data_IF_343132175645
#
_entry.id   IF_343132175645
#
_cell.length_a   1.000
_cell.length_b   1.000
_cell.length_c   1.000
_cell.angle_alpha   90.00
_cell.angle_beta   90.00
_cell.angle_gamma   90.00
#
_symmetry.space_group_name_H-M   'P 1'
#
loop_
_entity.id
_entity.type
_entity.pdbx_description
1 polymer ?
2 non-polymer ?
3 non-polymer ?
4 non-polymer ?
5 non-polymer ?
6 water ?
#
# COMPACT_ATOMS: atom_id res chain seq x y z
N UNK A 4 -23.23 14.22 -16.41
CA UNK A 4 -24.02 14.42 -15.15
C UNK A 4 -23.27 13.89 -13.92
N UNK A 5 -23.73 14.31 -12.74
CA UNK A 5 -23.04 13.98 -11.51
C UNK A 5 -23.12 12.48 -11.21
N UNK A 6 -22.30 12.05 -10.25
CA UNK A 6 -22.21 10.65 -9.86
C UNK A 6 -21.93 10.58 -8.37
N UNK A 7 -22.55 9.62 -7.70
CA UNK A 7 -22.12 9.24 -6.36
C UNK A 7 -22.01 7.73 -6.30
N UNK A 8 -21.32 7.23 -5.28
CA UNK A 8 -21.10 5.80 -5.10
C UNK A 8 -21.70 5.34 -3.78
N UNK A 9 -22.16 4.10 -3.76
CA UNK A 9 -22.48 3.41 -2.52
C UNK A 9 -21.55 2.22 -2.41
N UNK A 10 -20.90 2.07 -1.26
CA UNK A 10 -19.98 0.95 -1.03
C UNK A 10 -20.47 0.11 0.12
N UNK A 11 -20.71 -1.17 -0.14
CA UNK A 11 -21.17 -2.11 0.88
C UNK A 11 -19.98 -2.67 1.65
N UNK A 12 -19.98 -2.44 2.96
CA UNK A 12 -18.81 -2.72 3.79
C UNK A 12 -19.14 -3.25 5.19
N UNK A 13 -20.35 -3.81 5.36
CA UNK A 13 -20.84 -4.19 6.68
C UNK A 13 -20.54 -5.62 7.10
N UNK A 14 -19.99 -6.43 6.20
CA UNK A 14 -19.78 -7.84 6.50
C UNK A 14 -18.82 -8.15 7.65
N UNK A 15 -19.16 -9.17 8.43
CA UNK A 15 -18.32 -9.67 9.52
C UNK A 15 -17.06 -10.37 9.00
N UNK A 16 -17.21 -11.13 7.92
CA UNK A 16 -16.14 -11.90 7.36
C UNK A 16 -15.71 -13.02 8.31
N UNK A 17 -16.66 -13.88 8.63
CA UNK A 17 -16.45 -14.96 9.60
C UNK A 17 -15.30 -15.89 9.22
N UNK A 18 -15.17 -16.19 7.94
CA UNK A 18 -14.19 -17.16 7.45
C UNK A 18 -12.76 -16.60 7.34
N UNK A 19 -12.59 -15.32 7.67
CA UNK A 19 -11.28 -14.72 7.91
C UNK A 19 -10.75 -15.11 9.29
N UNK A 20 -11.63 -15.54 10.19
CA UNK A 20 -11.27 -15.87 11.57
C UNK A 20 -10.40 -14.79 12.21
N UNK A 21 -10.95 -13.59 12.24
CA UNK A 21 -10.25 -12.37 12.62
C UNK A 21 -11.06 -11.50 13.56
N UNK A 22 -10.36 -10.68 14.35
CA UNK A 22 -11.00 -9.64 15.13
C UNK A 22 -11.27 -8.38 14.29
N UNK A 23 -10.71 -8.32 13.08
CA UNK A 23 -10.99 -7.23 12.14
C UNK A 23 -12.26 -7.54 11.36
N UNK A 24 -13.02 -6.50 10.99
CA UNK A 24 -14.10 -6.69 10.01
C UNK A 24 -13.53 -7.00 8.63
N UNK A 25 -14.33 -7.68 7.81
CA UNK A 25 -13.92 -8.23 6.51
C UNK A 25 -13.13 -7.25 5.64
N UNK A 26 -13.64 -6.03 5.48
CA UNK A 26 -13.11 -5.13 4.46
C UNK A 26 -11.86 -4.35 4.89
N UNK A 27 -11.44 -4.49 6.15
CA UNK A 27 -10.23 -3.82 6.62
C UNK A 27 -8.96 -4.64 6.36
N UNK A 28 -9.11 -5.92 6.03
CA UNK A 28 -7.99 -6.73 5.58
C UNK A 28 -7.37 -6.10 4.34
N UNK A 29 -6.04 -6.15 4.23
CA UNK A 29 -5.33 -5.35 3.24
C UNK A 29 -4.94 -6.10 1.98
N UNK A 30 -4.85 -5.34 0.89
CA UNK A 30 -4.21 -5.74 -0.36
C UNK A 30 -3.16 -4.66 -0.65
N UNK A 31 -1.93 -5.09 -0.89
CA UNK A 31 -0.82 -4.15 -1.10
C UNK A 31 -0.74 -3.09 0.00
N UNK A 32 -0.94 -3.50 1.25
CA UNK A 32 -0.82 -2.64 2.42
C UNK A 32 -2.00 -1.71 2.71
N UNK A 33 -3.06 -1.79 1.91
CA UNK A 33 -4.18 -0.84 1.98
C UNK A 33 -5.47 -1.65 2.18
N UNK A 34 -6.33 -1.27 3.12
CA UNK A 34 -7.59 -2.01 3.34
C UNK A 34 -8.35 -2.19 2.04
N UNK A 35 -9.00 -3.34 1.86
CA UNK A 35 -9.78 -3.57 0.65
C UNK A 35 -10.74 -2.41 0.39
N UNK A 36 -11.44 -1.97 1.43
CA UNK A 36 -12.45 -0.92 1.25
C UNK A 36 -11.83 0.39 0.77
N UNK A 37 -10.60 0.66 1.18
CA UNK A 37 -9.87 1.86 0.76
C UNK A 37 -9.56 1.86 -0.74
N UNK A 38 -9.19 0.71 -1.30
CA UNK A 38 -9.02 0.58 -2.74
C UNK A 38 -10.31 1.05 -3.45
N UNK A 39 -11.45 0.56 -2.97
CA UNK A 39 -12.75 0.88 -3.57
C UNK A 39 -13.14 2.36 -3.40
N UNK A 40 -12.91 2.93 -2.21
CA UNK A 40 -13.12 4.36 -1.99
C UNK A 40 -12.26 5.20 -2.95
N UNK A 41 -11.00 4.80 -3.14
CA UNK A 41 -10.07 5.53 -4.00
C UNK A 41 -10.54 5.48 -5.43
N UNK A 42 -11.00 4.31 -5.87
CA UNK A 42 -11.52 4.15 -7.22
C UNK A 42 -12.77 5.01 -7.41
N UNK A 43 -13.66 4.99 -6.44
CA UNK A 43 -14.85 5.84 -6.48
C UNK A 43 -14.46 7.30 -6.59
N UNK A 44 -13.42 7.71 -5.86
CA UNK A 44 -12.97 9.10 -5.88
C UNK A 44 -12.43 9.50 -7.26
N UNK A 45 -11.57 8.68 -7.86
CA UNK A 45 -10.97 9.04 -9.15
C UNK A 45 -11.96 8.93 -10.31
N UNK A 46 -13.08 8.25 -10.05
CA UNK A 46 -14.17 8.13 -11.01
C UNK A 46 -14.95 9.45 -11.12
N UNK A 47 -14.82 10.29 -10.10
CA UNK A 47 -15.49 11.58 -10.05
C UNK A 47 -16.68 11.63 -9.10
N UNK A 48 -16.73 10.71 -8.14
CA UNK A 48 -17.86 10.61 -7.22
C UNK A 48 -17.95 11.86 -6.34
N UNK A 49 -19.12 12.49 -6.35
CA UNK A 49 -19.39 13.64 -5.49
C UNK A 49 -19.59 13.22 -4.04
N UNK A 50 -20.34 12.15 -3.82
CA UNK A 50 -20.51 11.56 -2.49
C UNK A 50 -20.15 10.07 -2.53
N UNK A 51 -19.67 9.54 -1.41
CA UNK A 51 -19.42 8.10 -1.26
C UNK A 51 -20.11 7.64 0.01
N UNK A 52 -21.19 6.89 -0.13
CA UNK A 52 -21.97 6.38 1.00
C UNK A 52 -21.40 5.04 1.42
N UNK A 53 -20.82 5.00 2.61
CA UNK A 53 -20.18 3.78 3.10
C UNK A 53 -21.11 3.08 4.06
N UNK A 54 -21.65 1.95 3.62
CA UNK A 54 -22.56 1.16 4.44
C UNK A 54 -21.70 0.26 5.31
N UNK A 55 -21.77 0.46 6.61
CA UNK A 55 -20.96 -0.31 7.54
C UNK A 55 -21.80 -0.81 8.70
N UNK A 56 -21.24 -1.74 9.47
CA UNK A 56 -21.97 -2.42 10.54
C UNK A 56 -21.01 -3.12 11.49
N UNK A 57 -20.67 -4.37 11.18
CA UNK A 57 -19.75 -5.16 12.00
C UNK A 57 -18.37 -4.52 12.13
N UNK A 58 -17.81 -4.58 13.34
CA UNK A 58 -16.54 -3.94 13.62
C UNK A 58 -16.57 -2.43 13.39
N UNK A 59 -17.71 -1.82 13.73
CA UNK A 59 -17.93 -0.39 13.50
C UNK A 59 -16.85 0.51 14.08
N UNK A 60 -16.46 0.26 15.33
CA UNK A 60 -15.44 1.09 15.99
C UNK A 60 -14.10 1.02 15.25
N UNK A 61 -13.74 -0.17 14.77
CA UNK A 61 -12.51 -0.35 14.02
C UNK A 61 -12.57 0.33 12.65
N UNK A 62 -13.72 0.26 11.99
CA UNK A 62 -13.90 0.94 10.70
C UNK A 62 -13.64 2.43 10.85
N UNK A 63 -14.19 3.01 11.92
CA UNK A 63 -14.10 4.45 12.18
C UNK A 63 -12.67 4.90 12.49
N UNK A 64 -11.92 4.08 13.21
CA UNK A 64 -10.55 4.45 13.57
C UNK A 64 -9.60 4.26 12.39
N UNK A 65 -9.75 3.16 11.66
CA UNK A 65 -8.88 2.84 10.53
C UNK A 65 -9.15 3.72 9.31
N UNK A 66 -10.37 4.26 9.20
CA UNK A 66 -10.76 5.05 8.02
C UNK A 66 -11.23 6.45 8.43
N UNK A 67 -10.69 6.95 9.54
CA UNK A 67 -11.14 8.22 10.11
C UNK A 67 -11.06 9.38 9.11
N UNK A 68 -10.05 9.38 8.26
CA UNK A 68 -9.82 10.49 7.33
C UNK A 68 -10.48 10.34 5.95
N UNK A 69 -11.23 9.27 5.73
CA UNK A 69 -11.89 9.07 4.45
C UNK A 69 -13.08 10.01 4.29
N UNK A 70 -13.17 10.63 3.13
CA UNK A 70 -14.28 11.51 2.77
C UNK A 70 -15.47 10.69 2.28
N UNK A 71 -16.20 10.15 3.25
CA UNK A 71 -17.36 9.29 3.02
C UNK A 71 -18.49 9.65 3.98
N UNK A 72 -19.70 9.30 3.58
CA UNK A 72 -20.88 9.41 4.41
C UNK A 72 -21.04 8.09 5.15
N UNK A 73 -20.92 8.13 6.48
CA UNK A 73 -21.03 6.94 7.31
C UNK A 73 -22.48 6.51 7.56
N UNK A 74 -22.90 5.44 6.89
CA UNK A 74 -24.25 4.90 7.03
C UNK A 74 -24.22 3.57 7.79
N UNK A 75 -24.50 3.66 9.09
CA UNK A 75 -24.46 2.51 9.98
C UNK A 75 -25.75 1.71 9.90
N UNK A 76 -25.70 0.54 9.29
CA UNK A 76 -26.86 -0.35 9.26
C UNK A 76 -26.87 -1.24 10.50
N UNK A 77 -28.03 -1.30 11.16
CA UNK A 77 -28.17 -1.96 12.47
C UNK A 77 -28.61 -3.43 12.35
N UNK A 78 -29.18 -3.79 11.21
CA UNK A 78 -29.53 -5.19 10.93
C UNK A 78 -29.27 -5.57 9.46
N UNK A 79 -28.81 -6.81 9.27
CA UNK A 79 -28.49 -7.33 7.94
C UNK A 79 -29.72 -8.04 7.37
N UNK A 80 -30.45 -7.33 6.52
CA UNK A 80 -31.64 -7.87 5.86
C UNK A 80 -31.48 -7.92 4.34
N UNK A 81 -30.24 -7.96 3.86
CA UNK A 81 -29.96 -8.06 2.43
C UNK A 81 -29.43 -6.77 1.83
N UNK A 82 -28.88 -6.87 0.62
CA UNK A 82 -28.16 -5.77 0.00
C UNK A 82 -29.06 -4.64 -0.46
N UNK A 83 -30.30 -4.95 -0.86
CA UNK A 83 -31.25 -3.91 -1.25
C UNK A 83 -31.64 -3.06 -0.06
N UNK A 84 -31.87 -3.70 1.09
CA UNK A 84 -32.13 -3.00 2.34
C UNK A 84 -30.92 -2.13 2.74
N UNK A 85 -29.72 -2.64 2.50
CA UNK A 85 -28.49 -1.93 2.83
C UNK A 85 -28.37 -0.66 2.00
N UNK A 86 -28.53 -0.79 0.69
CA UNK A 86 -28.39 0.34 -0.23
C UNK A 86 -29.49 1.37 0.06
N UNK A 87 -30.66 0.90 0.48
CA UNK A 87 -31.80 1.76 0.77
C UNK A 87 -31.53 2.68 1.96
N UNK A 88 -30.66 2.26 2.87
CA UNK A 88 -30.24 3.10 3.99
C UNK A 88 -29.56 4.39 3.52
N UNK A 89 -28.89 4.32 2.37
CA UNK A 89 -28.21 5.47 1.76
C UNK A 89 -29.11 6.26 0.81
N UNK A 90 -30.18 5.64 0.36
CA UNK A 90 -31.07 6.21 -0.67
C UNK A 90 -31.62 7.62 -0.41
N UNK A 91 -31.96 7.98 0.83
CA UNK A 91 -32.43 9.34 1.11
C UNK A 91 -31.42 10.44 0.71
N UNK A 92 -30.14 10.07 0.57
CA UNK A 92 -29.06 11.00 0.22
C UNK A 92 -28.78 11.06 -1.28
N UNK A 93 -29.41 10.18 -2.05
CA UNK A 93 -29.27 10.19 -3.50
C UNK A 93 -29.96 11.43 -4.09
N UNK A 94 -29.27 12.14 -4.97
CA UNK A 94 -29.88 13.21 -5.76
C UNK A 94 -30.64 12.54 -6.90
N UNK A 95 -31.82 13.06 -7.22
CA UNK A 95 -32.65 12.45 -8.25
C UNK A 95 -31.94 12.35 -9.58
N UNK A 96 -31.18 13.38 -9.96
CA UNK A 96 -30.58 13.46 -11.29
C UNK A 96 -29.07 13.20 -11.32
N UNK A 97 -28.56 12.43 -10.36
CA UNK A 97 -27.19 11.93 -10.43
C UNK A 97 -27.21 10.42 -10.66
N UNK A 98 -26.16 9.91 -11.27
CA UNK A 98 -25.96 8.47 -11.35
C UNK A 98 -25.46 7.96 -10.00
N UNK A 99 -25.82 6.72 -9.69
CA UNK A 99 -25.34 6.02 -8.50
C UNK A 99 -24.73 4.71 -8.94
N UNK A 100 -23.49 4.48 -8.55
CA UNK A 100 -22.81 3.22 -8.81
C UNK A 100 -22.73 2.46 -7.48
N UNK A 101 -23.04 1.17 -7.51
CA UNK A 101 -22.98 0.34 -6.32
C UNK A 101 -21.77 -0.58 -6.43
N UNK A 102 -20.93 -0.54 -5.39
CA UNK A 102 -19.68 -1.29 -5.35
C UNK A 102 -19.55 -2.04 -4.04
N UNK A 103 -18.60 -2.96 -3.97
CA UNK A 103 -18.47 -3.86 -2.84
C UNK A 103 -17.08 -3.76 -2.22
N UNK A 104 -17.04 -3.49 -0.92
CA UNK A 104 -15.81 -3.30 -0.17
C UNK A 104 -14.93 -4.53 -0.03
N UNK A 105 -15.48 -5.70 -0.36
CA UNK A 105 -14.71 -6.95 -0.38
C UNK A 105 -14.29 -7.40 -1.79
N UNK A 106 -14.50 -6.54 -2.78
CA UNK A 106 -14.07 -6.77 -4.15
C UNK A 106 -13.25 -5.56 -4.56
N UNK A 107 -11.99 -5.51 -4.11
CA UNK A 107 -11.18 -4.29 -4.20
C UNK A 107 -10.55 -3.98 -5.55
N UNK A 108 -10.52 -4.93 -6.49
CA UNK A 108 -9.74 -4.77 -7.70
C UNK A 108 -10.52 -4.17 -8.88
N UNK A 109 -11.80 -3.84 -8.65
CA UNK A 109 -12.60 -3.16 -9.66
C UNK A 109 -11.92 -1.86 -10.10
N UNK A 110 -11.82 -1.63 -11.41
CA UNK A 110 -11.06 -0.48 -11.94
C UNK A 110 -11.94 0.68 -12.40
N UNK A 111 -11.32 1.86 -12.42
CA UNK A 111 -11.93 3.10 -12.90
C UNK A 111 -12.38 2.94 -14.35
N UNK A 112 -11.55 2.28 -15.16
CA UNK A 112 -11.78 2.17 -16.59
C UNK A 112 -13.01 1.29 -16.88
N UNK A 113 -13.15 0.18 -16.18
CA UNK A 113 -14.31 -0.68 -16.30
C UNK A 113 -15.57 0.05 -15.88
N UNK A 114 -15.48 0.83 -14.81
CA UNK A 114 -16.64 1.54 -14.27
C UNK A 114 -17.06 2.71 -15.16
N UNK A 115 -16.12 3.30 -15.90
CA UNK A 115 -16.42 4.37 -16.85
C UNK A 115 -17.21 3.82 -18.02
N UNK A 116 -16.87 2.62 -18.47
CA UNK A 116 -17.60 1.94 -19.54
C UNK A 116 -18.99 1.54 -19.07
N UNK A 117 -19.12 1.18 -17.80
CA UNK A 117 -20.41 0.79 -17.22
C UNK A 117 -21.35 1.98 -17.20
N UNK A 118 -20.84 3.12 -16.72
CA UNK A 118 -21.64 4.34 -16.60
C UNK A 118 -22.05 4.88 -17.97
N UNK A 119 -21.12 4.83 -18.92
CA UNK A 119 -21.36 5.34 -20.29
C UNK A 119 -22.47 4.58 -21.00
N UNK A 120 -22.58 3.28 -20.70
CA UNK A 120 -23.57 2.42 -21.35
C UNK A 120 -24.97 2.55 -20.75
N UNK A 121 -25.10 3.18 -19.57
CA UNK A 121 -26.39 3.27 -18.89
C UNK A 121 -27.40 4.08 -19.71
N UNK A 122 -28.50 3.46 -20.14
CA UNK A 122 -29.55 4.18 -20.86
C UNK A 122 -30.34 5.02 -19.87
N UNK A 123 -30.92 6.13 -20.31
CA UNK A 123 -31.61 7.02 -19.37
C UNK A 123 -32.85 6.31 -18.80
N UNK A 124 -33.10 6.55 -17.51
CA UNK A 124 -34.13 5.86 -16.73
C UNK A 124 -33.94 4.34 -16.59
N UNK A 125 -32.77 3.84 -16.99
CA UNK A 125 -32.48 2.41 -16.97
C UNK A 125 -31.31 2.04 -16.06
N UNK A 126 -30.81 0.82 -16.24
CA UNK A 126 -29.70 0.30 -15.44
C UNK A 126 -28.60 -0.22 -16.36
N UNK A 127 -27.34 -0.01 -15.97
CA UNK A 127 -26.21 -0.72 -16.58
C UNK A 127 -25.70 -1.72 -15.56
N UNK A 128 -25.67 -3.00 -15.95
CA UNK A 128 -25.27 -4.09 -15.09
C UNK A 128 -23.92 -4.62 -15.54
N UNK A 129 -22.94 -4.63 -14.62
CA UNK A 129 -21.65 -5.27 -14.88
C UNK A 129 -21.78 -6.77 -14.77
N UNK A 130 -21.39 -7.47 -15.84
CA UNK A 130 -21.41 -8.93 -15.91
C UNK A 130 -20.02 -9.47 -16.18
N UNK A 131 -19.87 -10.78 -16.08
CA UNK A 131 -18.59 -11.44 -16.37
C UNK A 131 -18.80 -12.88 -16.84
N UNK A 132 -17.92 -13.34 -17.73
CA UNK A 132 -17.96 -14.71 -18.23
C UNK A 132 -17.09 -15.65 -17.40
N UNK A 133 -17.68 -16.77 -17.00
CA UNK A 133 -16.99 -17.80 -16.23
C UNK A 133 -17.04 -19.13 -16.98
N UNK A 134 -15.95 -19.90 -16.87
CA UNK A 134 -15.89 -21.24 -17.45
C UNK A 134 -16.84 -22.19 -16.72
N UNK A 135 -16.84 -22.09 -15.40
CA UNK A 135 -17.77 -22.82 -14.54
C UNK A 135 -18.66 -21.82 -13.78
N UNK A 136 -19.81 -21.47 -14.34
CA UNK A 136 -20.70 -20.46 -13.75
C UNK A 136 -21.68 -21.01 -12.71
N UNK A 137 -21.39 -22.20 -12.18
CA UNK A 137 -22.29 -22.86 -11.23
C UNK A 137 -22.44 -22.04 -9.96
N UNK A 138 -23.68 -21.87 -9.51
CA UNK A 138 -23.97 -21.12 -8.29
C UNK A 138 -24.37 -19.66 -8.50
N UNK A 139 -24.05 -19.11 -9.67
CA UNK A 139 -24.22 -17.69 -9.94
C UNK A 139 -25.38 -17.42 -10.89
N UNK A 140 -26.04 -16.27 -10.73
CA UNK A 140 -27.18 -15.90 -11.57
C UNK A 140 -26.80 -15.65 -13.01
N UNK A 141 -27.44 -16.38 -13.93
CA UNK A 141 -27.17 -16.26 -15.36
C UNK A 141 -27.84 -15.04 -15.97
N UNK A 142 -27.15 -14.38 -16.88
CA UNK A 142 -27.67 -13.22 -17.59
C UNK A 142 -28.44 -13.68 -18.83
N UNK A 143 -29.72 -13.32 -18.89
CA UNK A 143 -30.58 -13.65 -20.04
C UNK A 143 -30.78 -12.40 -20.88
N UNK A 144 -30.24 -12.43 -22.11
CA UNK A 144 -30.36 -11.31 -23.02
C UNK A 144 -31.42 -11.56 -24.10
N UNK A 145 -32.35 -10.62 -24.24
CA UNK A 145 -33.28 -10.58 -25.37
C UNK A 145 -33.03 -9.27 -26.12
N UNK A 146 -32.62 -9.38 -27.38
CA UNK A 146 -32.02 -8.28 -28.13
C UNK A 146 -30.68 -7.89 -27.47
N UNK A 147 -30.47 -6.59 -27.22
CA UNK A 147 -29.27 -6.13 -26.52
C UNK A 147 -29.52 -5.76 -25.07
N UNK A 148 -30.61 -6.27 -24.49
CA UNK A 148 -31.03 -5.92 -23.14
C UNK A 148 -31.16 -7.13 -22.22
N UNK A 149 -30.94 -6.91 -20.93
CA UNK A 149 -31.07 -7.95 -19.91
C UNK A 149 -32.50 -7.97 -19.42
N UNK A 150 -33.18 -9.10 -19.61
CA UNK A 150 -34.58 -9.25 -19.18
C UNK A 150 -34.72 -10.03 -17.87
N UNK A 151 -33.69 -10.79 -17.50
CA UNK A 151 -33.71 -11.51 -16.23
C UNK A 151 -32.32 -11.96 -15.77
N UNK A 152 -32.22 -12.23 -14.48
CA UNK A 152 -31.08 -12.91 -13.88
C UNK A 152 -31.65 -14.18 -13.24
N UNK A 153 -31.43 -15.32 -13.87
CA UNK A 153 -31.98 -16.59 -13.41
C UNK A 153 -30.95 -17.30 -12.55
N UNK A 154 -31.29 -17.58 -11.30
CA UNK A 154 -30.35 -18.23 -10.38
C UNK A 154 -30.16 -19.70 -10.75
N UNK A 155 -29.09 -20.30 -10.23
CA UNK A 155 -28.74 -21.70 -10.50
C UNK A 155 -29.96 -22.62 -10.44
N UNK A 156 -30.68 -22.57 -9.32
CA UNK A 156 -31.76 -23.52 -9.04
C UNK A 156 -32.96 -23.43 -10.00
N UNK A 157 -33.24 -22.23 -10.52
CA UNK A 157 -34.37 -22.00 -11.41
C UNK A 157 -34.08 -22.25 -12.91
N UNK A 158 -32.81 -22.22 -13.29
CA UNK A 158 -32.44 -22.31 -14.71
C UNK A 158 -32.77 -23.69 -15.29
N UNK A 159 -33.19 -23.69 -16.55
CA UNK A 159 -33.40 -24.93 -17.30
C UNK A 159 -32.07 -25.42 -17.88
N UNK A 160 -32.10 -26.50 -18.66
CA UNK A 160 -30.88 -27.09 -19.22
C UNK A 160 -30.04 -26.11 -20.05
N UNK A 161 -30.68 -25.42 -21.00
CA UNK A 161 -29.96 -24.52 -21.91
C UNK A 161 -29.42 -23.26 -21.22
N UNK A 162 -30.11 -22.80 -20.18
CA UNK A 162 -29.73 -21.60 -19.45
C UNK A 162 -28.51 -21.82 -18.57
N UNK A 163 -28.27 -23.06 -18.16
CA UNK A 163 -27.09 -23.41 -17.37
C UNK A 163 -25.79 -23.31 -18.18
N UNK A 164 -25.88 -23.46 -19.50
CA UNK A 164 -24.72 -23.32 -20.39
C UNK A 164 -24.31 -21.87 -20.62
N UNK A 165 -25.14 -20.92 -20.22
CA UNK A 165 -24.78 -19.50 -20.28
C UNK A 165 -23.63 -19.25 -19.31
N UNK A 166 -22.56 -18.65 -19.83
CA UNK A 166 -21.36 -18.37 -19.03
C UNK A 166 -21.40 -16.97 -18.40
N UNK A 167 -22.21 -16.07 -18.97
CA UNK A 167 -22.33 -14.71 -18.46
C UNK A 167 -23.10 -14.70 -17.14
N UNK A 168 -22.59 -13.92 -16.18
CA UNK A 168 -23.02 -14.01 -14.79
C UNK A 168 -23.13 -12.62 -14.15
N UNK A 169 -23.95 -12.52 -13.10
CA UNK A 169 -24.16 -11.26 -12.38
C UNK A 169 -23.01 -10.99 -11.41
N UNK A 170 -22.48 -9.77 -11.44
CA UNK A 170 -21.44 -9.35 -10.48
C UNK A 170 -21.97 -8.52 -9.31
N UNK A 171 -23.22 -8.07 -9.41
CA UNK A 171 -23.82 -7.22 -8.40
C UNK A 171 -23.56 -5.73 -8.58
N UNK A 172 -22.60 -5.40 -9.44
CA UNK A 172 -22.20 -4.02 -9.66
C UNK A 172 -23.12 -3.41 -10.71
N UNK A 173 -23.70 -2.27 -10.38
CA UNK A 173 -24.70 -1.65 -11.26
C UNK A 173 -24.76 -0.15 -11.08
N UNK A 174 -25.27 0.51 -12.12
CA UNK A 174 -25.41 1.97 -12.16
C UNK A 174 -26.82 2.34 -12.63
N UNK A 175 -27.50 3.18 -11.87
CA UNK A 175 -28.76 3.78 -12.29
C UNK A 175 -28.87 5.17 -11.68
N UNK A 176 -29.85 5.96 -12.11
CA UNK A 176 -30.04 7.29 -11.56
C UNK A 176 -30.69 7.21 -10.17
N UNK A 177 -30.55 8.28 -9.39
CA UNK A 177 -31.00 8.30 -8.01
C UNK A 177 -32.51 8.13 -7.83
N UNK A 178 -33.30 8.78 -8.66
CA UNK A 178 -34.76 8.65 -8.58
C UNK A 178 -35.19 7.20 -8.83
N UNK A 179 -34.56 6.56 -9.80
CA UNK A 179 -34.89 5.17 -10.13
C UNK A 179 -34.57 4.25 -8.96
N UNK A 180 -33.41 4.45 -8.33
CA UNK A 180 -33.04 3.67 -7.15
C UNK A 180 -34.06 3.83 -6.03
N UNK A 181 -34.47 5.06 -5.73
CA UNK A 181 -35.42 5.30 -4.64
C UNK A 181 -36.75 4.59 -4.92
N UNK A 182 -37.19 4.65 -6.18
CA UNK A 182 -38.43 4.02 -6.63
C UNK A 182 -38.39 2.50 -6.47
N UNK A 183 -37.40 1.88 -7.10
CA UNK A 183 -37.33 0.42 -7.20
C UNK A 183 -36.92 -0.26 -5.88
N UNK A 184 -36.03 0.37 -5.12
CA UNK A 184 -35.66 -0.18 -3.80
C UNK A 184 -36.88 -0.34 -2.89
N UNK A 185 -37.81 0.61 -2.96
CA UNK A 185 -39.04 0.57 -2.17
C UNK A 185 -39.97 -0.60 -2.55
N UNK A 186 -39.77 -1.13 -3.76
CA UNK A 186 -40.57 -2.24 -4.28
C UNK A 186 -39.93 -3.63 -4.17
N UNK A 187 -38.73 -3.71 -3.60
CA UNK A 187 -38.08 -5.00 -3.43
C UNK A 187 -38.71 -5.76 -2.27
N UNK A 188 -39.01 -7.04 -2.49
CA UNK A 188 -39.58 -7.90 -1.47
C UNK A 188 -38.56 -8.90 -0.96
N UNK A 189 -38.95 -9.67 0.05
CA UNK A 189 -38.08 -10.69 0.64
C UNK A 189 -38.68 -12.09 0.55
N UNK A 190 -39.51 -12.34 -0.46
CA UNK A 190 -40.13 -13.66 -0.66
C UNK A 190 -39.19 -14.61 -1.41
N UNK A 191 -38.21 -15.14 -0.69
CA UNK A 191 -37.28 -16.11 -1.26
C UNK A 191 -36.71 -17.01 -0.15
N UNK A 192 -35.90 -17.98 -0.52
CA UNK A 192 -35.43 -19.00 0.44
C UNK A 192 -34.59 -18.43 1.59
N UNK A 193 -33.96 -17.28 1.37
CA UNK A 193 -33.10 -16.64 2.37
C UNK A 193 -33.83 -15.56 3.17
N UNK A 194 -35.00 -15.14 2.70
CA UNK A 194 -35.77 -14.10 3.36
C UNK A 194 -35.13 -12.73 3.31
N UNK A 195 -34.35 -12.47 2.27
CA UNK A 195 -33.58 -11.23 2.16
C UNK A 195 -34.06 -10.35 1.01
N UNK A 196 -33.86 -9.05 1.16
CA UNK A 196 -34.12 -8.07 0.10
C UNK A 196 -32.88 -7.96 -0.77
N UNK A 197 -32.95 -8.52 -1.98
CA UNK A 197 -31.82 -8.61 -2.89
C UNK A 197 -31.81 -7.43 -3.85
N UNK A 198 -30.65 -6.80 -3.99
CA UNK A 198 -30.44 -5.74 -4.99
C UNK A 198 -30.62 -6.30 -6.41
N UNK A 199 -30.36 -7.60 -6.57
CA UNK A 199 -30.58 -8.33 -7.82
C UNK A 199 -31.94 -8.07 -8.44
N UNK A 200 -32.97 -8.01 -7.59
CA UNK A 200 -34.36 -7.83 -8.03
C UNK A 200 -34.66 -6.52 -8.75
N UNK A 201 -33.76 -5.53 -8.69
CA UNK A 201 -33.94 -4.28 -9.42
C UNK A 201 -34.01 -4.49 -10.94
N UNK A 202 -33.35 -5.52 -11.43
CA UNK A 202 -33.33 -5.81 -12.86
C UNK A 202 -34.74 -6.20 -13.32
N UNK A 203 -35.40 -7.06 -12.53
CA UNK A 203 -36.78 -7.45 -12.79
C UNK A 203 -37.71 -6.24 -12.69
N UNK A 204 -37.51 -5.42 -11.65
CA UNK A 204 -38.37 -4.26 -11.42
C UNK A 204 -38.24 -3.20 -12.51
N UNK A 205 -37.04 -3.04 -13.05
CA UNK A 205 -36.83 -2.11 -14.17
C UNK A 205 -37.57 -2.59 -15.40
N UNK A 206 -37.49 -3.89 -15.68
CA UNK A 206 -38.21 -4.50 -16.79
C UNK A 206 -39.73 -4.40 -16.63
N UNK A 207 -40.21 -4.41 -15.38
CA UNK A 207 -41.63 -4.20 -15.09
C UNK A 207 -42.08 -2.81 -15.53
N UNK A 208 -41.18 -1.82 -15.44
CA UNK A 208 -41.45 -0.43 -15.81
C UNK A 208 -41.14 -0.09 -17.26
N UNK A 209 -40.88 -1.10 -18.09
CA UNK A 209 -40.41 -0.88 -19.45
C UNK A 209 -39.20 0.04 -19.48
N UNK A 210 -38.25 -0.24 -18.58
CA UNK A 210 -36.95 0.43 -18.57
C UNK A 210 -35.88 -0.55 -19.01
N UNK A 211 -34.86 -0.03 -19.67
CA UNK A 211 -33.84 -0.83 -20.32
C UNK A 211 -32.70 -1.17 -19.37
N UNK A 212 -32.35 -2.44 -19.29
CA UNK A 212 -31.16 -2.91 -18.57
C UNK A 212 -30.18 -3.40 -19.62
N UNK A 213 -28.99 -2.80 -19.67
CA UNK A 213 -27.95 -3.22 -20.62
C UNK A 213 -26.76 -3.84 -19.89
N UNK A 214 -26.18 -4.89 -20.47
CA UNK A 214 -25.03 -5.56 -19.88
C UNK A 214 -23.72 -4.97 -20.39
N UNK A 215 -22.73 -4.91 -19.50
CA UNK A 215 -21.36 -4.52 -19.83
C UNK A 215 -20.44 -5.56 -19.20
N UNK A 216 -19.68 -6.28 -20.03
CA UNK A 216 -18.75 -7.30 -19.55
C UNK A 216 -17.50 -6.66 -18.96
N UNK A 217 -17.10 -7.11 -17.78
CA UNK A 217 -15.79 -6.77 -17.23
C UNK A 217 -14.76 -7.59 -17.99
N UNK A 218 -13.62 -6.97 -18.30
CA UNK A 218 -12.58 -7.64 -19.10
C UNK A 218 -11.83 -8.70 -18.29
N UNK A 219 -11.59 -8.41 -17.02
CA UNK A 219 -10.89 -9.33 -16.13
C UNK A 219 -11.78 -9.80 -14.99
N UNK A 220 -11.85 -11.12 -14.81
CA UNK A 220 -12.68 -11.73 -13.76
C UNK A 220 -12.26 -11.27 -12.36
N UNK A 221 -10.97 -11.07 -12.16
CA UNK A 221 -10.45 -10.72 -10.84
C UNK A 221 -10.93 -9.34 -10.36
N UNK A 222 -11.38 -8.51 -11.29
CA UNK A 222 -11.97 -7.21 -10.96
C UNK A 222 -13.26 -7.29 -10.15
N UNK A 223 -14.00 -8.38 -10.30
CA UNK A 223 -15.30 -8.53 -9.67
C UNK A 223 -15.31 -9.67 -8.66
N UNK A 224 -14.16 -10.27 -8.43
CA UNK A 224 -14.04 -11.35 -7.46
C UNK A 224 -13.85 -10.74 -6.07
N UNK A 225 -14.64 -11.21 -5.12
CA UNK A 225 -14.52 -10.80 -3.74
C UNK A 225 -13.71 -11.82 -2.96
N UNK A 226 -13.23 -11.42 -1.78
CA UNK A 226 -12.47 -12.31 -0.92
C UNK A 226 -13.25 -12.56 0.36
N UNK A 227 -13.57 -13.82 0.60
CA UNK A 227 -14.33 -14.25 1.78
C UNK A 227 -13.43 -14.90 2.83
N UNK A 228 -12.21 -15.26 2.44
CA UNK A 228 -11.24 -15.82 3.36
C UNK A 228 -9.83 -15.41 2.95
N UNK A 229 -8.83 -15.76 3.75
CA UNK A 229 -7.47 -15.27 3.49
C UNK A 229 -6.80 -15.98 2.31
N UNK A 230 -7.26 -17.19 1.97
CA UNK A 230 -6.78 -17.87 0.76
C UNK A 230 -7.15 -17.06 -0.49
N UNK A 231 -8.41 -16.64 -0.57
CA UNK A 231 -8.90 -15.86 -1.68
C UNK A 231 -8.27 -14.46 -1.69
N UNK A 232 -7.99 -13.94 -0.51
CA UNK A 232 -7.34 -12.64 -0.38
C UNK A 232 -5.91 -12.69 -0.94
N UNK A 233 -5.20 -13.78 -0.65
CA UNK A 233 -3.83 -13.96 -1.16
C UNK A 233 -3.82 -14.08 -2.68
N UNK A 234 -4.86 -14.68 -3.26
CA UNK A 234 -4.99 -14.76 -4.71
C UNK A 234 -5.16 -13.36 -5.31
N UNK A 235 -6.01 -12.54 -4.70
CA UNK A 235 -6.18 -11.15 -5.14
C UNK A 235 -4.85 -10.38 -5.03
N UNK A 236 -4.14 -10.59 -3.92
CA UNK A 236 -2.83 -9.96 -3.66
C UNK A 236 -1.86 -10.27 -4.80
N UNK A 237 -1.70 -11.56 -5.11
CA UNK A 237 -0.75 -11.98 -6.13
C UNK A 237 -1.14 -11.43 -7.50
N UNK A 238 -2.42 -11.45 -7.83
CA UNK A 238 -2.91 -10.88 -9.09
C UNK A 238 -2.60 -9.39 -9.17
N UNK A 239 -2.83 -8.69 -8.06
CA UNK A 239 -2.62 -7.24 -8.01
C UNK A 239 -1.14 -6.90 -8.16
N UNK A 240 -0.29 -7.63 -7.44
CA UNK A 240 1.16 -7.41 -7.48
C UNK A 240 1.71 -7.69 -8.87
N UNK A 241 1.24 -8.76 -9.50
CA UNK A 241 1.62 -9.08 -10.88
C UNK A 241 1.24 -7.98 -11.85
N UNK A 242 0.06 -7.40 -11.66
CA UNK A 242 -0.43 -6.32 -12.49
C UNK A 242 0.39 -5.03 -12.30
N UNK A 243 0.75 -4.72 -11.05
CA UNK A 243 1.59 -3.55 -10.76
C UNK A 243 2.97 -3.71 -11.37
N UNK A 244 3.54 -4.90 -11.22
CA UNK A 244 4.86 -5.20 -11.75
C UNK A 244 4.87 -5.09 -13.27
N UNK A 245 3.86 -5.65 -13.93
CA UNK A 245 3.77 -5.61 -15.39
C UNK A 245 3.72 -4.18 -15.92
N UNK A 246 2.98 -3.32 -15.22
CA UNK A 246 2.91 -1.90 -15.59
C UNK A 246 4.26 -1.24 -15.50
N UNK A 247 4.99 -1.54 -14.43
CA UNK A 247 6.31 -0.97 -14.22
C UNK A 247 7.30 -1.47 -15.28
N UNK A 248 7.22 -2.75 -15.61
CA UNK A 248 8.06 -3.35 -16.64
C UNK A 248 7.81 -2.71 -18.01
N UNK A 249 6.54 -2.51 -18.36
CA UNK A 249 6.19 -1.84 -19.61
C UNK A 249 6.60 -0.37 -19.62
N UNK A 250 6.71 0.24 -18.43
CA UNK A 250 7.23 1.61 -18.30
C UNK A 250 8.76 1.71 -18.33
N UNK A 251 9.45 0.57 -18.30
CA UNK A 251 10.90 0.53 -18.44
C UNK A 251 11.69 0.23 -17.17
N UNK A 252 11.00 -0.17 -16.11
CA UNK A 252 11.68 -0.62 -14.89
C UNK A 252 12.09 -2.08 -15.05
N UNK A 253 13.38 -2.38 -14.89
CA UNK A 253 13.83 -3.77 -14.95
C UNK A 253 13.57 -4.45 -13.61
N UNK A 254 12.47 -5.19 -13.53
CA UNK A 254 12.18 -6.05 -12.39
C UNK A 254 12.60 -7.45 -12.78
N UNK A 255 13.67 -7.94 -12.15
CA UNK A 255 14.29 -9.19 -12.58
C UNK A 255 13.31 -10.35 -12.54
N UNK A 256 12.45 -10.38 -11.52
CA UNK A 256 11.37 -11.36 -11.39
C UNK A 256 10.11 -10.72 -10.82
N UNK A 257 9.11 -10.43 -11.65
CA UNK A 257 7.86 -9.81 -11.17
C UNK A 257 7.08 -10.65 -10.16
N UNK A 258 7.29 -11.97 -10.10
CA UNK A 258 6.66 -12.82 -9.09
C UNK A 258 7.29 -12.67 -7.69
N UNK A 259 8.47 -12.07 -7.64
CA UNK A 259 9.17 -11.80 -6.39
C UNK A 259 9.41 -10.30 -6.26
N UNK A 260 8.32 -9.57 -6.29
CA UNK A 260 8.36 -8.12 -6.18
C UNK A 260 7.06 -7.68 -5.54
N UNK A 261 7.15 -6.79 -4.57
CA UNK A 261 5.96 -6.27 -3.89
C UNK A 261 6.01 -4.75 -3.81
N UNK A 262 4.95 -4.11 -4.29
CA UNK A 262 4.74 -2.69 -4.12
C UNK A 262 3.50 -2.47 -3.26
N UNK A 263 3.69 -1.78 -2.14
CA UNK A 263 2.64 -1.53 -1.16
C UNK A 263 2.56 -0.04 -0.95
N UNK A 264 2.15 0.66 -1.99
CA UNK A 264 2.10 2.11 -2.02
C UNK A 264 2.27 2.64 -3.43
N UNK A 265 3.08 3.69 -3.59
CA UNK A 265 3.33 4.28 -4.89
C UNK A 265 4.82 4.34 -5.19
N UNK A 266 5.17 4.14 -6.47
CA UNK A 266 6.54 4.20 -6.93
C UNK A 266 6.69 5.20 -8.07
N UNK A 267 7.53 6.22 -7.86
CA UNK A 267 7.94 7.13 -8.91
C UNK A 267 9.34 6.70 -9.31
N UNK A 268 9.60 6.60 -10.60
CA UNK A 268 10.89 6.10 -11.09
C UNK A 268 11.41 6.88 -12.29
N UNK A 269 12.74 6.89 -12.42
CA UNK A 269 13.40 7.38 -13.61
C UNK A 269 13.61 6.26 -14.62
N UNK A 270 14.54 6.49 -15.55
CA UNK A 270 14.90 5.49 -16.55
C UNK A 270 16.03 4.58 -16.08
N UNK A 271 16.06 3.37 -16.64
CA UNK A 271 17.11 2.38 -16.37
C UNK A 271 17.26 2.01 -14.88
N UNK A 272 16.14 1.98 -14.17
CA UNK A 272 16.11 1.49 -12.79
C UNK A 272 16.11 -0.04 -12.82
N UNK A 273 16.94 -0.68 -11.99
CA UNK A 273 16.98 -2.14 -11.87
C UNK A 273 16.62 -2.56 -10.45
N UNK A 274 15.69 -3.50 -10.33
CA UNK A 274 15.25 -4.02 -9.04
C UNK A 274 15.35 -5.54 -9.03
N UNK A 275 16.27 -6.05 -8.22
CA UNK A 275 16.54 -7.48 -8.11
C UNK A 275 15.41 -8.18 -7.36
N UNK A 276 15.52 -9.50 -7.22
CA UNK A 276 14.45 -10.31 -6.66
C UNK A 276 14.26 -10.06 -5.16
N UNK A 277 13.02 -10.25 -4.69
CA UNK A 277 12.64 -10.12 -3.28
C UNK A 277 12.87 -8.74 -2.68
N UNK A 278 12.44 -7.71 -3.41
CA UNK A 278 12.45 -6.34 -2.92
C UNK A 278 11.01 -5.95 -2.59
N UNK A 279 10.85 -5.19 -1.51
CA UNK A 279 9.55 -4.67 -1.09
C UNK A 279 9.67 -3.16 -1.05
N UNK A 280 8.72 -2.50 -1.71
CA UNK A 280 8.62 -1.05 -1.78
C UNK A 280 7.34 -0.69 -1.08
N UNK A 281 7.43 0.14 -0.04
CA UNK A 281 6.28 0.49 0.80
C UNK A 281 6.14 2.00 0.92
N UNK A 282 4.90 2.45 1.11
CA UNK A 282 4.61 3.87 1.22
C UNK A 282 4.91 4.58 -0.07
N UNK A 283 5.39 5.81 0.02
CA UNK A 283 5.75 6.58 -1.15
C UNK A 283 7.26 6.56 -1.39
N UNK A 284 7.66 5.94 -2.49
CA UNK A 284 9.07 5.82 -2.83
C UNK A 284 9.33 6.51 -4.18
N UNK A 285 10.45 7.22 -4.26
CA UNK A 285 10.88 7.89 -5.48
C UNK A 285 12.31 7.43 -5.77
N UNK A 286 12.53 6.86 -6.95
CA UNK A 286 13.84 6.42 -7.40
C UNK A 286 14.25 7.24 -8.63
N UNK A 287 15.47 7.74 -8.65
CA UNK A 287 15.97 8.51 -9.77
C UNK A 287 16.45 7.59 -10.88
N UNK A 288 17.11 8.16 -11.88
CA UNK A 288 17.67 7.40 -13.00
C UNK A 288 18.80 6.48 -12.57
N UNK A 289 18.82 5.28 -13.15
CA UNK A 289 19.89 4.30 -13.00
C UNK A 289 20.10 3.84 -11.56
N UNK A 290 19.06 3.87 -10.75
CA UNK A 290 19.12 3.33 -9.39
C UNK A 290 19.10 1.80 -9.49
N UNK A 291 19.99 1.14 -8.75
CA UNK A 291 20.04 -0.32 -8.72
C UNK A 291 19.75 -0.79 -7.30
N UNK A 292 18.74 -1.64 -7.14
CA UNK A 292 18.36 -2.18 -5.83
C UNK A 292 18.64 -3.68 -5.84
N UNK A 293 19.45 -4.11 -4.88
CA UNK A 293 19.89 -5.48 -4.78
C UNK A 293 18.84 -6.33 -4.09
N UNK A 294 19.09 -7.62 -4.04
CA UNK A 294 18.11 -8.58 -3.56
C UNK A 294 17.86 -8.36 -2.07
N UNK A 295 16.61 -8.55 -1.65
CA UNK A 295 16.25 -8.54 -0.26
C UNK A 295 15.99 -7.18 0.36
N UNK A 296 16.08 -6.11 -0.42
CA UNK A 296 15.95 -4.77 0.15
C UNK A 296 14.50 -4.42 0.45
N UNK A 297 14.32 -3.59 1.48
CA UNK A 297 13.03 -3.06 1.87
C UNK A 297 13.17 -1.54 1.93
N UNK A 298 12.36 -0.85 1.13
CA UNK A 298 12.39 0.61 1.04
C UNK A 298 11.01 1.13 1.40
N UNK A 299 10.89 1.90 2.48
CA UNK A 299 9.62 2.44 2.92
C UNK A 299 9.73 3.94 3.08
N UNK A 300 9.01 4.70 2.25
CA UNK A 300 8.96 6.16 2.36
C UNK A 300 10.36 6.77 2.19
N UNK A 301 10.94 6.56 1.02
CA UNK A 301 12.30 7.01 0.75
C UNK A 301 12.40 7.72 -0.59
N UNK A 302 13.35 8.64 -0.67
CA UNK A 302 13.73 9.28 -1.92
C UNK A 302 15.17 8.88 -2.20
N UNK A 303 15.42 8.31 -3.37
CA UNK A 303 16.74 7.86 -3.77
C UNK A 303 17.13 8.60 -5.04
N UNK A 304 18.29 9.25 -5.02
CA UNK A 304 18.74 10.06 -6.14
C UNK A 304 19.29 9.24 -7.29
N UNK A 305 19.64 9.94 -8.38
CA UNK A 305 20.23 9.30 -9.55
C UNK A 305 21.50 8.52 -9.22
N UNK A 306 21.67 7.37 -9.86
CA UNK A 306 22.91 6.60 -9.84
C UNK A 306 23.29 6.02 -8.48
N UNK A 307 22.30 5.82 -7.60
CA UNK A 307 22.53 5.18 -6.32
C UNK A 307 22.49 3.66 -6.51
N UNK A 308 23.42 2.93 -5.90
CA UNK A 308 23.31 1.48 -5.80
C UNK A 308 23.05 1.14 -4.34
N UNK A 309 22.02 0.33 -4.11
CA UNK A 309 21.69 -0.24 -2.82
C UNK A 309 21.98 -1.74 -2.93
N UNK A 310 22.94 -2.21 -2.16
CA UNK A 310 23.37 -3.60 -2.20
C UNK A 310 22.46 -4.44 -1.31
N UNK A 311 22.52 -5.76 -1.47
CA UNK A 311 21.57 -6.66 -0.81
C UNK A 311 21.32 -6.49 0.69
N UNK A 312 20.08 -6.82 1.08
CA UNK A 312 19.69 -6.89 2.49
C UNK A 312 19.89 -5.57 3.21
N UNK A 313 19.46 -4.49 2.55
CA UNK A 313 19.44 -3.17 3.14
C UNK A 313 17.98 -2.80 3.43
N UNK A 314 17.75 -2.19 4.60
CA UNK A 314 16.42 -1.79 5.04
C UNK A 314 16.44 -0.28 5.27
N UNK A 315 15.56 0.44 4.57
CA UNK A 315 15.56 1.90 4.58
C UNK A 315 14.15 2.40 4.86
N UNK A 316 14.00 3.34 5.80
CA UNK A 316 12.71 3.95 6.11
C UNK A 316 12.83 5.45 6.36
N UNK A 317 11.90 6.22 5.78
CA UNK A 317 11.79 7.66 6.03
C UNK A 317 13.14 8.36 5.89
N UNK A 318 13.79 8.10 4.76
CA UNK A 318 15.14 8.53 4.53
C UNK A 318 15.30 9.13 3.14
N UNK A 319 16.33 9.96 3.00
CA UNK A 319 16.70 10.56 1.71
C UNK A 319 18.16 10.20 1.43
N UNK A 320 18.46 9.87 0.17
CA UNK A 320 19.78 9.45 -0.28
C UNK A 320 20.15 10.20 -1.56
N UNK A 321 21.26 10.92 -1.54
CA UNK A 321 21.67 11.75 -2.65
C UNK A 321 22.30 10.95 -3.78
N UNK A 322 22.49 11.60 -4.91
CA UNK A 322 22.99 10.93 -6.11
C UNK A 322 24.37 10.33 -5.91
N UNK A 323 24.58 9.18 -6.55
CA UNK A 323 25.87 8.50 -6.57
C UNK A 323 26.29 7.93 -5.21
N UNK A 324 25.38 7.90 -4.23
CA UNK A 324 25.62 7.23 -2.96
C UNK A 324 25.67 5.73 -3.16
N UNK A 325 26.30 5.04 -2.21
CA UNK A 325 26.42 3.59 -2.21
C UNK A 325 26.02 3.09 -0.83
N UNK A 326 24.99 2.26 -0.78
CA UNK A 326 24.43 1.76 0.48
C UNK A 326 24.46 0.25 0.45
N UNK A 327 24.83 -0.37 1.58
CA UNK A 327 24.73 -1.81 1.72
C UNK A 327 26.03 -2.55 1.39
N UNK A 328 26.03 -3.87 1.48
CA UNK A 328 24.86 -4.65 1.92
C UNK A 328 24.69 -4.57 3.44
N UNK A 329 23.57 -5.08 3.96
CA UNK A 329 23.32 -5.12 5.39
C UNK A 329 23.36 -3.73 6.04
N UNK A 330 22.83 -2.71 5.36
CA UNK A 330 22.75 -1.38 5.92
C UNK A 330 21.33 -1.13 6.42
N UNK A 331 21.21 -0.37 7.50
CA UNK A 331 19.93 0.03 7.99
C UNK A 331 19.85 1.54 8.15
N UNK A 332 18.90 2.14 7.45
CA UNK A 332 18.60 3.56 7.57
C UNK A 332 17.24 3.69 8.26
N UNK A 333 17.23 4.32 9.42
CA UNK A 333 16.02 4.53 10.20
C UNK A 333 15.50 5.95 9.96
N UNK A 334 14.25 6.23 10.36
CA UNK A 334 13.65 7.53 10.05
C UNK A 334 14.56 8.72 10.35
N UNK A 335 14.59 9.67 9.43
CA UNK A 335 15.40 10.86 9.55
C UNK A 335 16.83 10.73 9.05
N UNK A 336 17.18 9.60 8.44
CA UNK A 336 18.53 9.46 7.86
C UNK A 336 18.53 10.24 6.56
N UNK A 337 19.49 11.14 6.41
CA UNK A 337 19.66 11.97 5.22
C UNK A 337 21.12 11.87 4.78
N UNK A 338 21.35 11.12 3.70
CA UNK A 338 22.68 10.93 3.15
C UNK A 338 22.86 11.83 1.94
N UNK A 339 23.95 12.59 1.93
CA UNK A 339 24.22 13.51 0.82
C UNK A 339 24.74 12.72 -0.37
N UNK A 340 24.99 13.42 -1.47
CA UNK A 340 25.58 12.83 -2.66
C UNK A 340 26.91 12.17 -2.35
N UNK A 341 27.20 11.08 -3.03
CA UNK A 341 28.51 10.43 -3.03
C UNK A 341 28.94 9.90 -1.65
N UNK A 342 27.95 9.57 -0.81
CA UNK A 342 28.23 8.98 0.48
C UNK A 342 28.35 7.46 0.37
N UNK A 343 28.85 6.84 1.43
CA UNK A 343 29.07 5.40 1.48
C UNK A 343 28.63 4.90 2.85
N UNK A 344 27.66 3.98 2.87
CA UNK A 344 27.20 3.37 4.11
C UNK A 344 27.29 1.87 3.91
N UNK A 345 27.92 1.17 4.85
CA UNK A 345 28.33 -0.21 4.63
C UNK A 345 27.64 -1.22 5.54
N UNK A 346 28.22 -2.41 5.61
CA UNK A 346 27.59 -3.51 6.32
C UNK A 346 27.56 -3.34 7.84
N UNK A 347 26.44 -3.75 8.41
CA UNK A 347 26.22 -3.72 9.86
C UNK A 347 26.36 -2.29 10.40
N UNK A 348 25.80 -1.36 9.62
CA UNK A 348 25.76 0.05 9.99
C UNK A 348 24.31 0.48 10.12
N UNK A 349 24.03 1.22 11.19
CA UNK A 349 22.70 1.76 11.48
C UNK A 349 22.80 3.29 11.60
N UNK A 350 21.99 4.01 10.83
CA UNK A 350 21.92 5.47 10.89
C UNK A 350 20.48 5.89 11.20
N UNK A 351 20.33 6.68 12.26
CA UNK A 351 19.02 7.12 12.76
C UNK A 351 19.06 8.63 12.95
N UNK A 352 18.09 9.31 12.35
CA UNK A 352 17.90 10.76 12.54
C UNK A 352 19.22 11.52 12.54
N UNK A 353 19.95 11.36 11.44
CA UNK A 353 21.24 12.00 11.26
C UNK A 353 21.43 12.42 9.82
N UNK A 354 22.19 13.48 9.63
CA UNK A 354 22.60 13.93 8.30
C UNK A 354 24.08 13.59 8.10
N UNK A 355 24.43 13.12 6.92
CA UNK A 355 25.79 12.72 6.58
C UNK A 355 26.15 13.44 5.29
N UNK A 356 27.22 14.22 5.34
CA UNK A 356 27.55 15.15 4.27
C UNK A 356 28.29 14.50 3.13
N UNK A 357 28.47 15.25 2.06
CA UNK A 357 28.96 14.76 0.77
C UNK A 357 30.30 14.05 0.89
N UNK A 358 30.37 12.83 0.34
CA UNK A 358 31.62 12.10 0.26
C UNK A 358 32.02 11.35 1.52
N UNK A 359 31.25 11.50 2.59
CA UNK A 359 31.56 10.84 3.85
C UNK A 359 31.29 9.33 3.80
N UNK A 360 32.03 8.58 4.59
CA UNK A 360 31.91 7.13 4.62
C UNK A 360 31.71 6.61 6.04
N UNK A 361 30.77 5.68 6.16
CA UNK A 361 30.46 4.97 7.41
C UNK A 361 30.30 3.50 7.02
N UNK A 362 31.40 2.76 6.97
CA UNK A 362 31.40 1.49 6.24
C UNK A 362 31.32 0.17 7.02
N UNK A 363 31.41 0.22 8.35
CA UNK A 363 31.27 -1.01 9.13
C UNK A 363 30.89 -0.86 10.61
N UNK A 364 29.94 -1.68 11.04
CA UNK A 364 29.78 -2.01 12.46
C UNK A 364 29.63 -0.77 13.31
N UNK A 365 28.76 0.13 12.89
CA UNK A 365 28.66 1.46 13.45
C UNK A 365 27.21 1.85 13.72
N UNK A 366 26.99 2.59 14.81
CA UNK A 366 25.72 3.24 15.07
C UNK A 366 25.93 4.75 15.12
N UNK A 367 25.22 5.47 14.25
CA UNK A 367 25.18 6.92 14.27
C UNK A 367 23.73 7.35 14.47
N UNK A 368 23.47 8.00 15.60
CA UNK A 368 22.14 8.48 15.95
C UNK A 368 22.17 9.94 16.33
N UNK A 369 21.13 10.68 15.96
CA UNK A 369 20.95 12.09 16.36
C UNK A 369 22.18 12.93 16.11
N UNK A 370 22.74 12.77 14.92
CA UNK A 370 24.01 13.38 14.59
C UNK A 370 23.94 14.21 13.31
N UNK A 371 24.85 15.17 13.21
CA UNK A 371 25.16 15.85 11.96
C UNK A 371 26.61 15.55 11.65
N UNK A 372 26.87 14.99 10.47
CA UNK A 372 28.23 14.71 10.00
C UNK A 372 28.44 15.49 8.71
N UNK A 373 29.59 16.15 8.59
CA UNK A 373 29.89 17.00 7.46
C UNK A 373 30.42 16.24 6.26
N UNK A 374 31.09 16.96 5.36
CA UNK A 374 31.56 16.41 4.10
C UNK A 374 32.94 15.80 4.25
N UNK A 375 33.19 14.73 3.49
CA UNK A 375 34.50 14.07 3.41
C UNK A 375 35.04 13.60 4.76
N UNK A 376 34.15 13.13 5.61
CA UNK A 376 34.52 12.50 6.87
C UNK A 376 34.73 11.01 6.69
N UNK A 377 35.52 10.45 7.60
CA UNK A 377 35.85 9.03 7.62
C UNK A 377 35.47 8.50 9.01
N UNK A 378 34.34 7.80 9.09
CA UNK A 378 33.84 7.23 10.34
C UNK A 378 34.23 5.75 10.40
N UNK A 379 35.18 5.46 11.27
CA UNK A 379 35.82 4.16 11.32
C UNK A 379 34.88 3.07 11.79
N UNK A 380 35.29 1.83 11.53
CA UNK A 380 34.57 0.65 11.98
C UNK A 380 34.39 0.69 13.50
N UNK A 381 33.20 0.32 13.99
CA UNK A 381 32.98 0.19 15.42
C UNK A 381 32.67 1.48 16.16
N UNK A 382 32.56 2.59 15.43
CA UNK A 382 32.26 3.88 16.04
C UNK A 382 30.79 3.88 16.51
N UNK A 383 30.55 4.46 17.68
CA UNK A 383 29.21 4.51 18.26
C UNK A 383 28.94 5.89 18.87
N UNK A 384 27.84 6.52 18.48
CA UNK A 384 27.34 7.69 19.20
C UNK A 384 26.46 7.20 20.34
N UNK A 385 26.68 7.74 21.53
CA UNK A 385 25.89 7.34 22.68
C UNK A 385 25.56 8.52 23.59
N UNK A 386 24.79 8.23 24.64
CA UNK A 386 24.34 9.23 25.59
C UNK A 386 24.72 8.84 27.02
N UNK A 387 24.73 9.83 27.91
CA UNK A 387 24.79 9.58 29.34
C UNK A 387 23.48 8.97 29.81
N UNK A 388 23.53 8.31 30.96
CA UNK A 388 22.34 7.81 31.62
C UNK A 388 21.60 8.99 32.24
N UNK A 389 20.70 9.58 31.47
CA UNK A 389 20.03 10.81 31.86
C UNK A 389 18.60 10.77 31.42
N UNK A 390 18.07 11.91 30.97
CA UNK A 390 16.73 11.96 30.37
C UNK A 390 16.79 11.87 28.83
N UNK A 391 16.63 12.99 28.13
CA UNK A 391 16.53 13.00 26.66
C UNK A 391 17.87 12.70 25.98
N UNK A 392 17.79 12.42 24.66
CA UNK A 392 18.91 11.98 23.82
C UNK A 392 19.51 13.12 22.98
N UNK A 393 20.77 13.45 23.24
CA UNK A 393 21.36 14.66 22.70
C UNK A 393 22.14 14.42 21.40
N UNK A 394 22.63 15.51 20.83
CA UNK A 394 23.14 15.50 19.46
C UNK A 394 24.67 15.51 19.41
N UNK A 395 25.21 14.76 18.45
CA UNK A 395 26.62 14.77 18.13
C UNK A 395 26.81 15.54 16.82
N UNK A 396 27.66 16.57 16.84
CA UNK A 396 27.94 17.40 15.67
C UNK A 396 29.39 17.17 15.27
N UNK A 397 29.58 16.67 14.05
CA UNK A 397 30.89 16.45 13.45
C UNK A 397 31.00 17.33 12.21
N UNK A 398 32.11 18.06 12.09
CA UNK A 398 32.30 19.00 11.01
C UNK A 398 32.78 18.31 9.73
N UNK A 399 33.42 19.08 8.86
CA UNK A 399 33.94 18.59 7.60
C UNK A 399 35.35 18.04 7.80
N UNK A 400 35.73 17.07 6.97
CA UNK A 400 37.09 16.52 6.90
C UNK A 400 37.60 15.97 8.25
N UNK A 401 36.70 15.31 8.99
CA UNK A 401 37.05 14.70 10.27
C UNK A 401 37.32 13.21 10.10
N UNK A 402 38.36 12.73 10.75
CA UNK A 402 38.70 11.32 10.83
C UNK A 402 38.36 10.83 12.23
N UNK A 403 37.48 9.84 12.33
CA UNK A 403 37.14 9.22 13.61
C UNK A 403 37.63 7.79 13.61
N UNK A 404 38.64 7.52 14.43
CA UNK A 404 39.30 6.24 14.42
C UNK A 404 38.37 5.16 14.94
N UNK A 405 38.67 3.94 14.55
CA UNK A 405 37.84 2.78 14.84
C UNK A 405 37.57 2.55 16.33
N UNK A 406 36.36 2.09 16.64
CA UNK A 406 35.96 1.72 17.99
C UNK A 406 36.02 2.87 18.99
N UNK A 407 35.68 4.06 18.51
CA UNK A 407 35.58 5.26 19.31
C UNK A 407 34.11 5.48 19.65
N UNK A 408 33.84 5.84 20.90
CA UNK A 408 32.51 6.27 21.33
C UNK A 408 32.47 7.79 21.34
N UNK A 409 31.46 8.38 20.69
CA UNK A 409 31.20 9.80 20.75
C UNK A 409 30.03 10.01 21.70
N UNK A 410 30.26 10.73 22.79
CA UNK A 410 29.29 10.85 23.87
C UNK A 410 28.59 12.19 23.80
N UNK A 411 27.36 12.19 23.29
CA UNK A 411 26.56 13.40 23.13
C UNK A 411 26.14 13.98 24.49
N UNK A 412 25.97 15.31 24.56
CA UNK A 412 26.21 16.24 23.46
C UNK A 412 27.69 16.57 23.31
N UNK A 413 28.16 16.59 22.07
CA UNK A 413 29.55 16.90 21.79
C UNK A 413 29.73 17.41 20.36
N UNK A 414 30.75 18.23 20.16
CA UNK A 414 31.03 18.83 18.86
C UNK A 414 32.48 18.55 18.49
N UNK A 415 32.70 18.10 17.26
CA UNK A 415 34.03 17.87 16.71
C UNK A 415 34.15 18.80 15.50
N UNK A 416 35.06 19.77 15.56
CA UNK A 416 35.15 20.81 14.54
C UNK A 416 35.92 20.31 13.30
N UNK A 417 35.94 21.14 12.26
CA UNK A 417 36.54 20.79 10.97
C UNK A 417 37.98 20.33 11.11
N UNK A 418 38.32 19.23 10.42
CA UNK A 418 39.69 18.81 10.26
C UNK A 418 40.30 18.06 11.43
N UNK A 419 39.49 17.80 12.46
CA UNK A 419 39.95 17.07 13.64
C UNK A 419 40.25 15.62 13.28
N UNK A 420 41.17 15.03 14.04
CA UNK A 420 41.55 13.62 13.91
C UNK A 420 41.43 12.95 15.26
N UNK A 421 40.73 11.83 15.33
CA UNK A 421 40.54 11.11 16.56
C UNK A 421 41.11 9.70 16.41
N UNK A 422 41.97 9.31 17.36
CA UNK A 422 42.61 8.02 17.34
C UNK A 422 41.63 6.90 17.63
N UNK A 423 42.00 5.69 17.26
CA UNK A 423 41.18 4.51 17.55
C UNK A 423 41.08 4.27 19.06
N UNK A 424 39.91 3.77 19.48
CA UNK A 424 39.68 3.37 20.86
C UNK A 424 39.47 4.53 21.81
N UNK A 425 39.07 5.68 21.29
CA UNK A 425 38.94 6.89 22.10
C UNK A 425 37.52 7.01 22.65
N UNK A 426 37.39 7.59 23.85
CA UNK A 426 36.11 8.00 24.39
C UNK A 426 36.05 9.53 24.35
N UNK A 427 35.19 10.08 23.51
CA UNK A 427 35.10 11.54 23.31
C UNK A 427 33.89 12.08 24.09
N UNK A 428 34.18 12.88 25.12
CA UNK A 428 33.14 13.53 25.92
C UNK A 428 33.19 15.06 25.84
N UNK A 429 34.38 15.59 25.56
CA UNK A 429 34.60 17.02 25.46
C UNK A 429 34.76 17.43 24.01
N UNK A 430 34.33 18.66 23.70
CA UNK A 430 34.43 19.19 22.34
C UNK A 430 35.86 19.12 21.82
N UNK A 431 36.00 18.83 20.53
CA UNK A 431 37.28 18.77 19.85
C UNK A 431 37.36 19.98 18.90
N UNK A 432 38.46 20.72 18.98
CA UNK A 432 38.63 21.94 18.20
C UNK A 432 39.11 21.69 16.78
N UNK A 433 39.17 22.76 16.00
CA UNK A 433 39.58 22.66 14.60
C UNK A 433 41.01 22.17 14.54
N UNK A 434 41.26 21.19 13.68
CA UNK A 434 42.60 20.62 13.50
C UNK A 434 43.21 20.09 14.80
N UNK A 435 42.38 19.62 15.72
CA UNK A 435 42.87 19.01 16.95
C UNK A 435 42.96 17.49 16.77
N UNK A 436 44.10 16.93 17.14
CA UNK A 436 44.34 15.50 17.13
C UNK A 436 44.14 15.02 18.56
N UNK A 437 43.30 14.01 18.75
CA UNK A 437 43.08 13.41 20.07
C UNK A 437 43.45 11.94 20.01
N UNK A 438 44.40 11.52 20.84
CA UNK A 438 44.85 10.13 20.87
C UNK A 438 44.75 9.62 22.29
N UNK A 439 44.23 8.41 22.45
CA UNK A 439 44.15 7.79 23.75
C UNK A 439 45.53 7.24 24.14
N UNK A 440 45.98 7.63 25.34
CA UNK A 440 47.18 7.09 25.96
C UNK A 440 46.78 5.84 26.75
N UNK A 441 47.20 4.68 26.26
CA UNK A 441 46.87 3.40 26.90
C UNK A 441 48.03 2.94 27.77
N UNK A 442 47.68 2.27 28.86
CA UNK A 442 48.66 1.59 29.69
C UNK A 442 48.45 0.10 29.53
N UNK A 443 49.54 -0.61 29.25
CA UNK A 443 49.50 -2.04 29.01
C UNK A 443 50.52 -2.76 29.87
N UNK A 444 50.17 -3.95 30.31
CA UNK A 444 51.08 -4.87 30.97
C UNK A 444 51.50 -5.93 29.96
N UNK A 445 52.81 -6.13 29.79
CA UNK A 445 53.36 -7.11 28.86
C UNK A 445 54.07 -8.20 29.67
N UNK A 446 53.61 -9.44 29.53
CA UNK A 446 54.16 -10.57 30.27
C UNK A 446 54.76 -11.57 29.28
N UNK A 447 56.09 -11.70 29.31
CA UNK A 447 56.80 -12.58 28.39
C UNK A 447 56.73 -14.03 28.88
N UNK A 448 56.79 -14.98 27.94
CA UNK A 448 56.81 -16.39 28.27
C UNK A 448 55.49 -16.89 28.85
N UNK A 449 54.38 -16.24 28.47
CA UNK A 449 53.05 -16.72 28.81
C UNK A 449 52.63 -17.82 27.83
N UNK A 450 52.67 -19.06 28.31
CA UNK A 450 52.30 -20.22 27.50
C UNK A 450 50.79 -20.48 27.60
N UNK A 451 50.12 -20.47 26.45
CA UNK A 451 48.71 -20.85 26.34
C UNK A 451 48.61 -22.38 26.32
N UNK A 452 47.49 -22.92 26.75
CA UNK A 452 47.17 -24.37 26.59
C UNK A 452 47.55 -24.98 25.23
N UNK A 453 48.08 -26.20 25.26
CA UNK A 453 48.38 -26.97 24.04
C UNK A 453 47.18 -27.83 23.63
N UNK A 454 47.22 -28.62 22.68
#
# INVERSE_FOLDING_TARGET
MTKKALSAVILAAGKGTRMYSDLPKVLHTIAGKPMVKHVIDTAHQLGSENIHLIYGHGGDLMRTHLANEQVNWVLQTEQLGTAHAVQQAAPFFKDNENIVVLYGDAPLITKETLEKLIEAKPENGIALLTVNLDNPTGYGRIIRENGNVVAIVEQKDANAEQLNIKEVNTGVMVSDGASFKKWLARVGNNNAQGEYYLTDLIALANQDNCQVVAVQATDVMEVEGANNRLQLAALERYFQNKQASKLLLEGVMIYDPARFDLRGTLEHGKDVEIDVNVIIEGNVKLGDRVKIGTGCVLKNVVIGNDVEIKPYSVLEDSIVGEKAAIGPFSRLRPGAELAAETHVGNFVEIKKSTVGKGSKVNHLTYVGDSEIGSNCNIGAGVITCNYDGANKFKTIIGDDVFVGSDTQLVAPVKVANGATIGAGTTITRDVGENELVITRVAQRHIQGWQRPIKKK
#
